data_IF_352916447269
#
_entry.id   IF_352916447269
#
_cell.length_a   1.000
_cell.length_b   1.000
_cell.length_c   1.000
_cell.angle_alpha   90.00
_cell.angle_beta   90.00
_cell.angle_gamma   90.00
#
_symmetry.space_group_name_H-M   'P 1'
#
loop_
_entity.id
_entity.type
_entity.pdbx_description
1 polymer ?
#
# COMPACT_ATOMS: atom_id res chain seq x y z
N UNK A 1 12.14 12.72 6.10
CA UNK A 1 11.03 12.96 5.66
C UNK A 1 10.40 11.80 5.56
N UNK A 2 8.60 11.66 6.11
CA UNK A 2 7.65 10.52 5.30
C UNK A 2 7.55 10.69 4.58
N UNK A 3 7.41 9.05 3.66
CA UNK A 3 7.01 8.99 2.19
C UNK A 3 5.84 8.10 2.78
N UNK A 4 4.78 8.40 2.32
CA UNK A 4 3.26 8.20 1.99
C UNK A 4 3.04 7.42 0.74
N UNK A 5 2.64 6.15 0.76
CA UNK A 5 2.42 5.52 -0.53
C UNK A 5 0.56 5.52 -1.07
N UNK A 6 0.45 6.00 -1.81
CA UNK A 6 -1.04 5.87 -2.41
C UNK A 6 -1.26 4.66 -2.69
N UNK A 7 -2.82 4.15 -2.79
CA UNK A 7 -3.18 2.97 -3.34
C UNK A 7 -2.84 2.82 -4.51
N UNK A 8 -3.29 3.62 -5.72
CA UNK A 8 -2.49 3.44 -7.23
C UNK A 8 -0.98 3.04 -7.15
N UNK A 9 0.04 3.38 -6.52
CA UNK A 9 1.74 3.19 -6.47
C UNK A 9 1.44 2.07 -6.05
N UNK A 10 0.90 1.40 -4.63
CA UNK A 10 1.15 0.14 -4.13
C UNK A 10 0.93 -1.18 -5.17
N UNK A 11 -0.19 -0.89 -5.60
CA UNK A 11 -1.08 -1.29 -6.96
C UNK A 11 0.03 -1.87 -8.08
N UNK A 12 0.87 -0.63 -8.51
CA UNK A 12 1.79 -0.41 -9.58
C UNK A 12 2.96 -1.24 -8.73
N UNK A 13 3.53 -1.59 -7.82
CA UNK A 13 4.34 -2.30 -7.28
C UNK A 13 3.90 -3.75 -7.11
N UNK A 14 2.69 -4.04 -6.67
CA UNK A 14 2.65 -4.88 -6.97
C UNK A 14 1.99 -5.78 -8.04
N UNK A 15 1.97 -4.98 -9.27
CA UNK A 15 2.20 -5.40 -10.44
C UNK A 15 3.51 -5.55 -11.30
N UNK A 16 4.39 -5.78 -10.61
CA UNK A 16 5.97 -5.52 -10.48
C UNK A 16 6.35 -4.48 -11.55
N UNK A 17 5.61 -3.12 -11.14
CA UNK A 17 6.34 -1.88 -12.02
C UNK A 17 7.38 -1.83 -11.69
N UNK A 18 8.71 -1.55 -13.05
CA UNK A 18 9.98 -1.76 -12.72
C UNK A 18 10.40 -0.41 -12.17
N UNK A 19 9.75 0.61 -12.92
CA UNK A 19 9.54 2.74 -12.69
C UNK A 19 8.91 2.45 -11.44
N UNK A 20 7.94 2.26 -10.99
CA UNK A 20 7.68 2.43 -9.33
C UNK A 20 8.81 1.75 -8.61
N UNK A 21 9.08 0.78 -8.82
CA UNK A 21 10.34 -0.11 -7.73
C UNK A 21 11.72 0.90 -7.24
N UNK A 22 12.36 1.17 -8.77
CA UNK A 22 13.06 2.07 -8.91
C UNK A 22 12.93 3.72 -8.16
N UNK A 23 11.57 4.30 -8.64
CA UNK A 23 11.42 5.74 -7.46
C UNK A 23 10.87 5.07 -5.78
N UNK A 24 10.36 4.12 -5.79
CA UNK A 24 10.36 3.84 -4.68
C UNK A 24 11.69 3.75 -3.71
N UNK A 25 12.95 2.95 -4.54
CA UNK A 25 14.52 2.63 -3.84
C UNK A 25 15.07 4.24 -3.89
N UNK A 26 14.75 4.79 -4.55
CA UNK A 26 15.45 6.05 -4.65
C UNK A 26 14.80 7.23 -3.63
N UNK A 27 13.51 7.23 -3.57
CA UNK A 27 12.93 7.74 -2.53
C UNK A 27 12.89 7.33 -0.95
N UNK A 28 12.86 5.91 -0.70
CA UNK A 28 13.14 5.59 0.66
C UNK A 28 14.82 5.83 1.33
N UNK A 29 15.39 5.86 0.40
CA UNK A 29 16.30 6.32 0.81
C UNK A 29 16.93 7.64 1.60
N UNK A 30 15.75 8.58 1.39
CA UNK A 30 15.85 10.02 2.02
C UNK A 30 14.68 9.44 3.05
N UNK A 31 14.29 8.48 3.17
CA UNK A 31 12.87 8.73 3.75
C UNK A 31 13.22 8.58 5.29
N UNK A 32 12.73 8.79 6.17
CA UNK A 32 12.75 8.56 7.63
C UNK A 32 11.52 7.69 8.55
N UNK A 33 10.72 7.37 7.82
CA UNK A 33 9.29 6.12 7.45
C UNK A 33 8.97 6.33 6.42
N UNK A 34 7.95 5.13 5.74
CA UNK A 34 7.60 4.32 5.04
C UNK A 34 6.07 4.36 5.57
N UNK A 35 5.13 5.21 4.78
CA UNK A 35 3.77 4.49 5.39
C UNK A 35 2.59 4.61 4.15
N UNK A 36 1.48 4.26 4.96
CA UNK A 36 0.04 4.22 4.12
C UNK A 36 -0.76 4.85 5.07
N UNK A 37 -1.84 5.08 4.00
CA UNK A 37 -2.97 5.70 4.75
C UNK A 37 -4.05 4.90 5.12
N UNK A 38 -4.77 4.51 6.24
CA UNK A 38 -5.66 4.04 6.52
C UNK A 38 -7.00 3.86 5.77
N UNK A 39 -7.27 4.90 4.70
CA UNK A 39 -8.01 4.93 3.61
C UNK A 39 -7.51 4.03 2.31
N UNK A 40 -6.27 4.21 2.49
CA UNK A 40 -5.36 3.08 1.20
C UNK A 40 -5.53 1.57 1.93
N UNK A 41 -5.22 1.20 3.06
CA UNK A 41 -5.36 0.21 3.45
C UNK A 41 -6.87 -0.40 3.46
N UNK A 42 -7.85 0.09 3.94
CA UNK A 42 -9.52 -0.17 3.53
C UNK A 42 -9.47 -0.23 1.63
N UNK A 43 -8.68 0.37 0.85
CA UNK A 43 -9.25 0.43 -0.38
C UNK A 43 -8.79 -1.08 -0.87
N UNK A 44 -7.31 -1.17 -0.38
CA UNK A 44 -6.85 -2.34 -0.58
C UNK A 44 -7.09 -3.61 -0.65
N UNK A 45 -7.65 -3.52 0.91
CA UNK A 45 -8.36 -4.70 1.79
C UNK A 45 -9.65 -4.93 0.88
N UNK A 46 -10.72 -3.93 0.47
CA UNK A 46 -12.10 -4.16 -0.62
C UNK A 46 -12.00 -4.83 -1.70
N UNK A 47 -10.62 -4.18 -2.18
CA UNK A 47 -9.75 -4.90 -3.49
C UNK A 47 -9.77 -6.57 -3.45
N UNK A 48 -9.00 -6.80 -2.40
CA UNK A 48 -8.55 -8.14 -2.02
C UNK A 48 -10.29 -8.83 -1.75
N UNK A 49 -10.78 -8.29 -0.89
CA UNK A 49 -11.55 -9.43 -0.81
C UNK A 49 -12.85 -9.55 -1.50
N UNK A 50 -13.02 -8.67 -2.52
CA UNK A 50 -13.68 -9.13 -3.77
C UNK A 50 -13.08 -9.53 -4.43
N UNK A 51 -12.12 -10.30 -4.53
CA UNK A 51 -11.20 -11.30 -5.41
C UNK A 51 -11.51 -12.56 -4.77
N UNK A 52 -11.05 -12.33 -3.72
CA UNK A 52 -11.57 -13.56 -2.59
C UNK A 52 -12.69 -14.31 -2.95
N UNK A 53 -14.07 -13.52 -2.43
CA UNK A 53 -15.30 -13.57 -2.63
C UNK A 53 -15.97 -14.18 -3.70
N UNK A 54 -15.37 -13.45 -5.09
CA UNK A 54 -15.74 -13.75 -7.02
C UNK A 54 -14.88 -15.10 -7.23
N UNK A 55 -13.76 -14.99 -6.51
CA UNK A 55 -12.72 -16.19 -7.40
C UNK A 55 -12.59 -17.22 -6.34
N UNK A 56 -12.44 -17.29 -4.87
CA UNK A 56 -11.47 -17.86 -4.10
C UNK A 56 -9.97 -18.02 -3.88
N UNK A 57 -10.17 -16.38 -4.40
CA UNK A 57 -8.36 -16.33 -4.56
C UNK A 57 -7.80 -15.17 -3.32
N UNK A 58 -6.91 -16.04 -2.47
CA UNK A 58 -6.79 -15.16 -1.13
C UNK A 58 -5.17 -14.72 -1.39
N UNK A 59 -4.75 -14.86 -2.87
CA UNK A 59 -2.86 -14.29 -2.55
C UNK A 59 -3.13 -12.54 -2.85
N UNK A 60 -4.17 -11.79 -2.90
CA UNK A 60 -4.31 -10.08 -2.66
C UNK A 60 -4.53 -9.96 -0.79
N UNK A 61 -4.90 -11.14 -0.53
CA UNK A 61 -5.24 -10.88 1.21
C UNK A 61 -3.83 -10.84 1.81
N UNK A 62 -2.85 -12.13 1.34
CA UNK A 62 -1.84 -12.92 1.65
C UNK A 62 -1.18 -11.18 1.59
N UNK A 63 -0.96 -10.96 0.34
CA UNK A 63 -0.19 -9.68 0.09
C UNK A 63 0.27 -8.69 0.99
N UNK A 64 -1.51 -8.25 1.29
CA UNK A 64 -2.06 -7.27 1.82
C UNK A 64 -1.36 -7.23 3.09
N UNK A 65 -1.48 -8.54 4.09
CA UNK A 65 -0.67 -8.70 5.05
C UNK A 65 0.51 -8.77 5.38
N UNK A 66 1.22 -9.19 4.54
CA UNK A 66 2.74 -9.04 3.82
C UNK A 66 3.42 -7.56 3.89
N UNK A 67 2.70 -7.09 3.05
CA UNK A 67 2.70 -5.35 3.03
C UNK A 67 2.59 -4.35 4.29
N UNK A 68 1.51 -4.80 5.03
CA UNK A 68 0.92 -3.94 6.16
C UNK A 68 2.12 -4.23 7.51
N UNK A 69 3.15 -5.70 6.90
CA UNK A 69 4.44 -5.65 8.14
C UNK A 69 5.39 -5.02 7.69
N UNK A 70 5.44 -4.11 6.50
CA UNK A 70 6.44 -3.29 6.01
C UNK A 70 6.34 -1.86 6.41
N UNK A 71 5.23 -1.41 6.67
CA UNK A 71 5.14 0.04 6.11
C UNK A 71 4.21 0.67 7.50
N UNK A 72 4.23 1.35 7.85
CA UNK A 72 3.35 2.48 8.85
C UNK A 72 2.07 2.95 8.44
N UNK A 73 0.84 2.66 9.14
CA UNK A 73 -0.44 2.74 9.05
C UNK A 73 -0.30 3.85 9.33
N UNK A 74 -1.04 5.14 8.83
CA UNK A 74 -1.17 6.60 9.39
C UNK A 74 -2.79 6.67 9.28
N UNK A 75 -3.18 6.98 10.27
CA UNK A 75 -4.42 7.05 10.33
C UNK A 75 -4.84 8.84 10.15
N UNK A 76 -6.24 8.40 9.62
CA UNK A 76 -7.25 10.21 9.21
C UNK A 76 -7.71 10.30 10.15
N UNK A 77 -7.11 11.77 10.27
CA UNK A 77 -7.78 12.08 11.23
C UNK A 77 -8.35 13.61 10.63
N UNK A 78 -9.88 13.65 10.53
CA UNK A 78 -10.93 15.01 10.33
C UNK A 78 -10.13 16.42 10.19
N UNK A 79 -8.82 16.96 10.19
CA UNK A 79 -8.21 17.77 10.60
C UNK A 79 -8.04 17.97 8.66
N UNK A 80 -8.58 18.66 7.44
CA UNK A 80 -8.86 19.13 6.56
C UNK A 80 -7.80 20.28 6.74
N UNK A 81 -6.63 20.28 6.04
CA UNK A 81 -5.94 21.54 6.16
C UNK A 81 -5.94 22.97 5.31
#
# INVERSE_FOLDING_TARGET
>A
MKLLLDTSFLLELRRGSATAQRVLLERAERASDLGVSALSVYELYVGALYRYLKRGDISELAWLVDLLGWVTVYPVNGRVA
#
